data_IF_669593112625
#
_entry.id   IF_669593112625
#
_cell.length_a   1.000
_cell.length_b   1.000
_cell.length_c   1.000
_cell.angle_alpha   90.00
_cell.angle_beta   90.00
_cell.angle_gamma   90.00
#
_symmetry.space_group_name_H-M   'P 1'
#
loop_
_entity.id
_entity.type
_entity.pdbx_description
1 polymer ?
#
# COMPACT_ATOMS: atom_id res chain seq x y z
N UNK A 1 -2.57 -16.24 -3.37
CA UNK A 1 -3.46 -14.96 -4.48
C UNK A 1 -4.21 -15.50 -5.33
N UNK A 2 -5.61 -14.99 -5.07
CA UNK A 2 -6.55 -15.03 -6.21
C UNK A 2 -5.52 -14.44 -7.63
N UNK A 3 -5.73 -15.68 -8.70
CA UNK A 3 -4.69 -15.34 -10.24
C UNK A 3 -4.89 -14.05 -10.83
N UNK A 4 -5.96 -13.15 -10.18
CA UNK A 4 -6.37 -11.91 -11.00
C UNK A 4 -5.72 -10.80 -10.47
N UNK A 5 -4.85 -10.58 -9.35
CA UNK A 5 -4.33 -9.83 -8.56
C UNK A 5 -2.23 -9.95 -8.98
N UNK A 6 -1.75 -8.77 -8.94
CA UNK A 6 -0.67 -8.63 -9.05
C UNK A 6 -0.38 -7.56 -8.19
N UNK A 7 0.98 -7.77 -7.08
CA UNK A 7 1.51 -7.38 -6.33
C UNK A 7 2.88 -6.79 -6.59
N UNK A 8 3.30 -5.38 -6.87
CA UNK A 8 4.91 -5.68 -6.65
C UNK A 8 5.32 -3.64 -6.79
N UNK A 9 6.57 -3.60 -6.68
CA UNK A 9 6.68 -2.27 -6.43
C UNK A 9 6.13 -1.05 -7.40
N UNK A 10 5.84 -0.22 -6.85
CA UNK A 10 5.33 0.92 -7.86
C UNK A 10 6.97 1.59 -8.74
N UNK A 11 6.21 1.62 -9.79
CA UNK A 11 7.12 2.34 -11.20
C UNK A 11 6.88 3.87 -10.82
N UNK A 12 8.04 4.79 -11.00
CA UNK A 12 7.76 6.06 -11.12
C UNK A 12 6.86 6.58 -11.94
N UNK A 13 6.45 6.15 -13.34
CA UNK A 13 5.29 6.66 -14.12
C UNK A 13 3.95 6.33 -13.63
N UNK A 14 3.81 5.76 -12.55
CA UNK A 14 2.48 5.78 -11.85
C UNK A 14 2.21 6.40 -11.15
N UNK A 15 3.23 7.15 -10.31
CA UNK A 15 3.18 8.27 -9.72
C UNK A 15 1.76 8.97 -8.98
N UNK A 16 1.14 9.45 -10.45
CA UNK A 16 0.05 10.45 -10.37
C UNK A 16 -1.23 9.50 -10.68
N UNK A 17 -1.40 8.17 -10.67
CA UNK A 17 -1.99 7.07 -10.95
C UNK A 17 -2.49 7.12 -9.08
N UNK A 18 -1.48 7.15 -8.28
CA UNK A 18 -0.76 6.64 -6.92
C UNK A 18 -1.73 7.66 -5.84
N UNK A 19 -1.80 9.49 -6.24
CA UNK A 19 -1.60 10.20 -5.76
C UNK A 19 -3.03 10.90 -5.88
N UNK A 20 -3.77 9.93 -7.34
CA UNK A 20 -5.12 10.31 -7.04
C UNK A 20 -5.61 9.21 -6.17
N UNK A 21 -5.19 8.06 -6.14
CA UNK A 21 -5.52 6.99 -5.16
C UNK A 21 -5.57 7.62 -3.73
N UNK A 22 -4.66 8.61 -3.47
CA UNK A 22 -4.53 9.08 -1.68
C UNK A 22 -5.40 9.96 -2.02
N UNK A 23 -5.44 10.65 -2.71
CA UNK A 23 -6.75 12.02 -2.96
C UNK A 23 -7.78 11.66 -2.97
N UNK A 24 -8.62 10.39 -3.45
CA UNK A 24 -9.83 9.99 -3.19
C UNK A 24 -10.35 9.14 -2.15
N UNK A 25 -9.55 8.96 -0.94
CA UNK A 25 -9.14 8.69 -0.08
C UNK A 25 -9.47 9.89 0.97
N UNK A 26 -9.30 11.11 1.05
CA UNK A 26 -9.02 11.99 1.84
C UNK A 26 -10.80 12.20 2.16
N UNK A 27 -11.04 12.46 3.29
CA UNK A 27 -12.60 12.95 3.80
C UNK A 27 -13.48 11.91 3.83
N UNK A 28 -13.36 10.97 3.63
CA UNK A 28 -13.85 9.24 4.12
C UNK A 28 -13.32 8.89 5.51
N UNK A 29 -14.50 8.20 5.46
CA UNK A 29 -14.37 7.52 7.12
C UNK A 29 -13.09 6.69 7.16
N UNK A 30 -12.51 7.45 9.13
CA UNK A 30 -11.67 6.34 9.12
C UNK A 30 -10.29 7.00 8.33
N UNK A 31 -10.19 7.87 7.21
CA UNK A 31 -8.94 8.64 6.72
C UNK A 31 -8.24 9.68 7.59
N UNK A 32 -7.24 9.99 8.13
CA UNK A 32 -6.92 10.63 9.15
C UNK A 32 -5.52 11.64 7.76
N UNK A 33 -6.19 11.39 6.79
CA UNK A 33 -5.35 12.16 5.52
C UNK A 33 -5.76 13.45 4.98
N UNK A 34 -5.25 14.33 4.85
CA UNK A 34 -5.44 15.93 4.52
C UNK A 34 -5.07 16.40 3.07
N UNK A 35 -5.70 16.76 2.91
CA UNK A 35 -5.19 17.71 0.91
C UNK A 35 -3.29 18.08 1.33
N UNK A 36 -2.92 18.28 2.88
CA UNK A 36 -1.61 18.50 2.83
C UNK A 36 -0.57 17.13 2.66
N UNK A 37 -1.41 15.95 2.84
CA UNK A 37 -0.57 14.91 3.51
C UNK A 37 -1.52 13.48 2.83
N UNK A 38 -1.11 12.32 2.02
CA UNK A 38 0.13 12.43 1.22
C UNK A 38 0.04 13.49 -0.08
N UNK A 39 1.03 14.07 0.10
CA UNK A 39 1.06 14.47 -1.45
C UNK A 39 2.56 14.40 -2.06
N UNK A 40 2.38 14.32 -3.40
CA UNK A 40 3.27 14.35 -4.20
C UNK A 40 4.77 14.22 -4.07
N UNK A 41 5.03 14.53 -2.71
CA UNK A 41 6.75 14.64 -2.08
C UNK A 41 7.11 13.29 -1.41
N UNK A 42 5.66 13.37 -0.97
CA UNK A 42 5.76 11.45 -0.16
C UNK A 42 5.52 10.26 -1.36
N UNK A 43 4.70 10.45 -2.31
CA UNK A 43 4.96 9.64 -3.26
C UNK A 43 6.53 9.37 -4.19
N UNK A 44 6.68 10.59 -4.56
CA UNK A 44 8.23 10.55 -4.94
C UNK A 44 9.16 10.28 -3.99
N UNK A 45 9.78 10.54 -2.96
CA UNK A 45 10.15 10.17 -1.62
C UNK A 45 9.92 8.63 -1.56
N UNK A 46 8.85 7.94 -1.63
CA UNK A 46 8.85 6.20 -1.29
C UNK A 46 9.71 5.51 -2.85
N UNK A 47 9.03 6.16 -3.97
CA UNK A 47 9.61 5.68 -5.15
C UNK A 47 10.98 6.14 -5.36
N UNK A 48 11.49 7.21 -5.08
CA UNK A 48 13.26 7.29 -5.06
C UNK A 48 13.71 6.32 -3.70
N UNK A 49 13.50 5.83 -2.84
CA UNK A 49 13.63 4.40 -2.39
C UNK A 49 13.63 3.36 -2.19
N UNK A 50 13.06 3.35 -3.92
CA UNK A 50 11.81 2.09 -3.84
C UNK A 50 10.58 1.12 -2.95
N UNK A 51 10.42 2.40 -2.32
CA UNK A 51 9.73 1.71 -0.75
C UNK A 51 7.92 1.06 -0.81
N UNK A 52 7.59 1.83 -1.59
CA UNK A 52 5.98 1.92 -2.58
C UNK A 52 5.72 0.90 -3.37
N UNK A 53 4.84 -0.23 -2.67
CA UNK A 53 4.05 -1.35 -3.39
C UNK A 53 2.31 -0.95 -3.66
N UNK A 54 2.09 -1.32 -5.06
CA UNK A 54 1.21 -1.42 -5.22
C UNK A 54 0.28 -2.65 -5.32
N UNK A 55 -0.63 -2.96 -5.96
CA UNK A 55 -1.57 -4.12 -6.15
C UNK A 55 -2.81 -3.39 -6.85
N UNK A 56 -2.62 -4.34 -7.90
CA UNK A 56 -3.19 -4.41 -9.42
C UNK A 56 -4.29 -5.08 -9.57
N UNK A 57 -5.51 -5.09 -10.08
CA UNK A 57 -6.56 -5.94 -10.56
C UNK A 57 -6.20 -6.01 -12.21
N UNK A 58 -5.55 -7.32 -12.43
CA UNK A 58 -5.50 -7.40 -14.01
C UNK A 58 -6.76 -7.23 -14.59
N UNK A 59 -7.02 -6.68 -15.67
CA UNK A 59 -7.77 -6.90 -16.58
C UNK A 59 -7.50 -7.73 -17.95
N UNK A 60 -8.65 -8.47 -17.83
CA UNK A 60 -8.57 -9.83 -18.70
C UNK A 60 -8.51 -9.44 -20.29
N UNK A 61 -7.46 -10.22 -20.69
CA UNK A 61 -6.98 -9.80 -22.26
C UNK A 61 -8.20 -9.36 -23.08
N UNK A 62 -8.27 -8.60 -23.98
CA UNK A 62 -9.51 -8.42 -24.92
C UNK A 62 -9.45 -9.70 -25.26
N UNK A 63 -10.57 -10.42 -25.71
CA UNK A 63 -10.58 -12.06 -26.52
C UNK A 63 -9.98 -11.51 -28.07
N UNK A 64 -9.14 -11.83 -28.30
CA UNK A 64 -8.24 -11.97 -29.61
C UNK A 64 -9.49 -12.40 -30.65
N UNK A 65 -11.00 -12.21 -30.70
CA UNK A 65 -11.78 -12.42 -31.64
C UNK A 65 -11.87 -11.06 -31.66
N UNK A 66 -12.28 -9.99 -31.29
CA UNK A 66 -12.31 -8.60 -31.27
C UNK A 66 -11.66 -8.00 -32.23
N UNK A 67 -10.19 -8.06 -31.83
CA UNK A 67 -9.09 -7.39 -32.80
C UNK A 67 -8.62 -7.84 -33.97
N UNK A 68 -9.34 -9.03 -34.35
CA UNK A 68 -9.60 -9.10 -36.14
C UNK A 68 -10.64 -8.30 -36.85
N UNK A 69 -11.30 -7.50 -35.90
CA UNK A 69 -12.08 -6.75 -36.88
C UNK A 69 -12.13 -5.40 -37.32
N UNK A 70 -10.76 -5.15 -36.54
CA UNK A 70 -10.04 -3.41 -36.59
C UNK A 70 -8.77 -3.36 -37.38
N UNK A 71 -8.46 -4.23 -38.16
CA UNK A 71 -7.29 -4.50 -38.73
C UNK A 71 -7.90 -3.84 -39.94
N UNK A 72 -7.94 -2.40 -40.66
CA UNK A 72 -7.53 -1.82 -41.85
C UNK A 72 -6.78 -0.53 -41.86
N UNK A 73 -5.69 -1.77 -42.50
CA UNK A 73 -4.19 -0.62 -43.05
C UNK A 73 -3.81 0.61 -42.78
N UNK A 74 -2.38 0.18 -42.33
CA UNK A 74 -1.42 1.27 -41.81
C UNK A 74 -0.75 1.28 -40.83
N UNK A 75 -1.19 0.88 -39.29
CA UNK A 75 -0.82 0.86 -38.84
C UNK A 75 0.64 -0.11 -38.21
N UNK A 76 1.56 0.42 -38.24
CA UNK A 76 2.96 -0.08 -37.28
C UNK A 76 2.65 -0.66 -35.99
N UNK A 77 3.08 -1.80 -35.59
CA UNK A 77 2.80 -2.12 -34.37
C UNK A 77 3.61 -1.30 -33.41
N UNK A 78 3.52 -0.69 -32.49
CA UNK A 78 3.89 -0.05 -31.67
C UNK A 78 3.99 -1.06 -30.72
N UNK A 79 4.97 -0.96 -29.51
CA UNK A 79 5.62 -1.77 -28.61
C UNK A 79 4.49 -2.46 -27.73
N UNK A 80 4.09 -3.73 -27.23
CA UNK A 80 3.47 -4.36 -26.77
C UNK A 80 2.93 -3.80 -25.54
N UNK A 81 1.18 -3.53 -25.45
CA UNK A 81 0.54 -2.87 -25.05
C UNK A 81 0.62 -3.49 -23.27
N UNK A 82 1.51 -3.51 -22.64
CA UNK A 82 1.44 -4.07 -21.49
C UNK A 82 -0.13 -3.87 -20.86
N UNK A 83 -0.53 -4.59 -20.32
CA UNK A 83 -2.06 -4.55 -19.93
C UNK A 83 -2.17 -4.31 -18.33
N UNK A 84 -2.78 -2.93 -18.65
CA UNK A 84 -2.31 -1.88 -17.41
C UNK A 84 -3.79 -2.47 -16.77
N UNK A 85 -3.40 -3.24 -15.60
CA UNK A 85 -4.16 -3.47 -14.38
C UNK A 85 -4.77 -2.07 -13.77
N UNK A 86 -5.78 -2.44 -13.38
CA UNK A 86 -6.56 -1.29 -12.34
C UNK A 86 -6.02 -1.08 -10.95
N UNK A 87 -5.46 -0.22 -10.33
CA UNK A 87 -4.93 0.04 -9.18
C UNK A 87 -6.11 0.07 -8.34
N UNK A 88 -5.36 -0.99 -7.27
CA UNK A 88 -6.92 -1.23 -6.28
C UNK A 88 -6.15 -0.44 -4.57
N UNK A 89 -4.90 -0.50 -4.82
CA UNK A 89 -4.30 -0.63 -3.23
C UNK A 89 -3.11 -0.18 -3.16
N UNK A 90 -2.39 0.65 -2.28
CA UNK A 90 -0.92 0.63 -2.33
C UNK A 90 -0.46 0.06 -0.79
N UNK A 91 0.90 0.27 -0.39
CA UNK A 91 1.26 0.43 0.77
C UNK A 91 2.59 0.56 0.75
N UNK A 92 3.33 1.38 1.90
CA UNK A 92 4.70 2.05 1.88
C UNK A 92 5.34 1.38 2.85
N UNK A 93 6.72 1.28 2.99
CA UNK A 93 7.37 1.29 3.72
C UNK A 93 8.24 2.63 4.31
N UNK A 94 8.11 3.08 5.53
CA UNK A 94 8.98 4.01 5.78
C UNK A 94 9.94 4.15 6.91
N UNK A 95 10.35 5.67 7.12
CA UNK A 95 11.57 5.33 7.55
C UNK A 95 11.32 6.75 8.33
N UNK A 96 10.04 7.04 8.93
CA UNK A 96 9.90 8.47 9.83
C UNK A 96 11.13 8.45 11.25
N UNK A 97 11.71 9.46 11.61
CA UNK A 97 12.82 9.21 12.79
C UNK A 97 11.41 9.27 13.91
N UNK A 98 10.92 9.88 14.09
CA UNK A 98 9.78 10.34 15.21
C UNK A 98 9.06 8.95 15.74
N UNK A 99 9.02 8.15 14.58
CA UNK A 99 7.99 6.84 14.62
C UNK A 99 9.08 5.64 15.09
N UNK A 100 10.09 5.93 14.50
CA UNK A 100 11.35 4.79 14.64
C UNK A 100 12.07 5.70 16.20
N UNK A 101 11.88 6.78 17.13
CA UNK A 101 12.39 7.56 18.34
C UNK A 101 10.93 6.58 19.31
N UNK A 102 9.98 5.65 19.15
CA UNK A 102 9.07 5.90 19.99
C UNK A 102 9.45 4.55 20.99
N UNK A 103 9.52 5.11 22.47
CA UNK A 103 10.14 3.98 23.12
C UNK A 103 9.37 2.68 23.49
N UNK A 104 7.77 2.38 22.86
CA UNK A 104 7.20 1.56 22.90
C UNK A 104 7.57 -0.14 22.06
N UNK A 105 8.48 0.31 20.96
CA UNK A 105 9.09 -0.82 20.15
C UNK A 105 9.97 -2.05 21.01
N UNK A 106 10.04 -3.31 20.65
CA UNK A 106 10.34 -4.12 21.13
C UNK A 106 11.95 -4.31 20.46
N UNK A 107 12.57 -3.85 21.69
CA UNK A 107 14.13 -3.65 21.39
C UNK A 107 14.89 -4.97 20.28
N UNK A 108 15.34 -6.33 20.70
CA UNK A 108 15.11 -7.00 20.21
C UNK A 108 14.51 -7.64 19.26
N UNK A 109 13.68 -7.26 18.14
CA UNK A 109 13.20 -7.07 17.34
C UNK A 109 13.84 -6.19 15.70
N UNK A 110 15.24 -6.42 15.88
CA UNK A 110 15.99 -5.56 14.82
C UNK A 110 16.37 -6.50 13.85
N UNK A 111 16.37 -6.13 12.71
CA UNK A 111 16.08 -4.79 11.88
C UNK A 111 14.46 -4.66 11.52
N UNK A 112 13.89 -3.81 11.93
CA UNK A 112 12.19 -3.46 11.73
C UNK A 112 12.24 -2.72 10.39
N UNK A 113 10.71 -2.78 10.15
CA UNK A 113 10.51 -1.81 8.99
C UNK A 113 8.99 -1.13 9.64
N UNK A 114 9.04 0.53 9.43
CA UNK A 114 7.76 0.98 9.56
C UNK A 114 6.60 0.74 8.32
N UNK A 115 5.73 0.09 8.11
CA UNK A 115 4.55 0.17 7.57
C UNK A 115 3.58 1.58 7.10
N UNK A 116 3.35 2.13 6.46
CA UNK A 116 3.01 3.18 6.38
C UNK A 116 2.17 3.54 5.10
N UNK A 117 1.15 4.85 5.21
CA UNK A 117 0.41 4.77 3.85
C UNK A 117 -0.57 3.85 2.96
N UNK A 118 -1.21 3.06 3.84
CA UNK A 118 -1.95 1.63 3.34
C UNK A 118 -3.08 2.75 2.59
N UNK A 119 -3.72 2.55 1.16
CA UNK A 119 -4.35 2.77 0.76
C UNK A 119 -5.40 1.98 -0.06
N UNK A 120 -6.46 1.61 -0.02
CA UNK A 120 -7.60 0.94 -0.63
C UNK A 120 -8.17 1.60 -1.25
N UNK A 121 -8.59 1.63 -3.01
CA UNK A 121 -9.59 2.18 -3.47
C UNK A 121 -11.21 1.68 -3.10
N UNK A 122 -11.85 2.99 -2.77
CA UNK A 122 -13.27 2.65 -2.46
C UNK A 122 -14.15 1.61 -2.91
N UNK A 123 -14.13 1.23 -4.01
CA UNK A 123 -15.14 0.16 -4.47
C UNK A 123 -14.31 -0.94 -3.98
N UNK A 124 -13.13 -1.28 -3.58
CA UNK A 124 -12.65 -2.53 -3.05
C UNK A 124 -11.98 -2.84 -1.25
N UNK A 125 -12.64 -2.14 -1.11
CA UNK A 125 -12.77 -1.48 0.76
C UNK A 125 -13.72 -2.94 0.81
N UNK A 126 -13.38 -3.43 1.95
CA UNK A 126 -14.43 -4.60 2.79
C UNK A 126 -14.02 -5.72 2.06
N UNK A 127 -13.19 -5.84 0.84
CA UNK A 127 -12.81 -7.47 0.40
C UNK A 127 -11.48 -8.01 0.90
N UNK A 128 -11.27 -7.43 1.93
CA UNK A 128 -9.96 -7.82 2.15
C UNK A 128 -8.32 -7.63 1.78
N UNK A 129 -8.71 -6.30 0.85
CA UNK A 129 -7.72 -5.77 0.46
C UNK A 129 -6.54 -5.36 0.95
N UNK A 130 -6.60 -4.70 1.80
CA UNK A 130 -5.65 -4.12 3.13
C UNK A 130 -4.84 -5.29 3.85
N UNK A 131 -5.92 -6.16 4.36
CA UNK A 131 -4.70 -7.60 4.48
C UNK A 131 -4.16 -8.38 3.40
N UNK A 132 -3.96 -8.26 2.21
CA UNK A 132 -3.19 -8.80 1.08
C UNK A 132 -2.36 -7.50 0.80
N UNK A 133 -2.26 -6.50 0.77
CA UNK A 133 -1.30 -5.84 0.95
C UNK A 133 -0.30 -6.19 2.31
N UNK A 134 -0.87 -6.13 3.54
CA UNK A 134 -0.13 -6.43 4.93
C UNK A 134 0.46 -7.49 4.50
N UNK A 135 0.33 -8.79 4.24
CA UNK A 135 0.65 -10.26 3.80
C UNK A 135 2.14 -9.68 2.59
N UNK A 136 1.49 -9.56 1.64
CA UNK A 136 2.43 -9.57 1.13
C UNK A 136 3.90 -8.46 0.92
N UNK A 137 3.51 -7.30 1.95
CA UNK A 137 4.32 -6.25 2.19
C UNK A 137 5.72 -6.48 3.42
N UNK A 138 5.13 -7.79 4.36
CA UNK A 138 5.42 -8.67 5.10
C UNK A 138 6.46 -9.90 4.53
N UNK A 139 6.05 -10.54 4.07
CA UNK A 139 6.35 -11.85 3.02
C UNK A 139 7.45 -10.84 2.20
N UNK A 140 7.36 -9.78 1.89
CA UNK A 140 8.83 -8.61 0.81
C UNK A 140 9.79 -8.66 2.09
N UNK A 141 9.56 -7.66 3.09
CA UNK A 141 10.36 -7.69 4.16
C UNK A 141 11.32 -8.86 4.77
N UNK A 142 10.32 -9.75 4.98
CA UNK A 142 10.99 -11.21 5.79
C UNK A 142 12.50 -11.38 4.80
N UNK A 143 11.89 -11.77 3.39
CA UNK A 143 13.05 -12.00 2.30
C UNK A 143 14.02 -11.30 2.51
N UNK A 144 13.55 -9.89 2.92
CA UNK A 144 14.66 -8.95 2.64
C UNK A 144 15.72 -8.84 4.23
N UNK A 145 14.68 -10.35 4.78
CA UNK A 145 15.54 -10.40 6.18
C UNK A 145 15.82 -8.88 7.08
N UNK A 146 14.23 -8.62 7.49
CA UNK A 146 13.60 -7.79 8.38
C UNK A 146 13.05 -8.80 9.52
N UNK A 147 13.17 -8.49 10.66
CA UNK A 147 12.75 -9.62 11.73
C UNK A 147 11.29 -9.08 12.25
N UNK A 148 10.79 -7.73 12.22
CA UNK A 148 9.54 -7.23 12.27
C UNK A 148 9.29 -6.04 11.82
N UNK A 149 7.64 -5.96 11.76
CA UNK A 149 7.49 -4.38 11.24
C UNK A 149 6.06 -3.80 12.45
N UNK A 150 6.52 -2.53 12.17
CA UNK A 150 5.71 -1.44 12.83
C UNK A 150 4.77 -0.26 11.80
N UNK A 151 4.08 -0.26 12.11
CA UNK A 151 2.37 0.30 12.18
C UNK A 151 1.24 1.43 13.08
N UNK A 152 1.51 2.50 12.75
CA UNK A 152 1.07 3.32 13.66
C UNK A 152 -1.10 3.60 13.06
N UNK A 153 -1.52 2.94 14.07
CA UNK A 153 -2.97 3.18 13.57
C UNK A 153 -3.68 4.30 14.25
N UNK A 154 -4.35 5.02 13.51
CA UNK A 154 -5.42 6.06 14.08
C UNK A 154 -6.76 5.11 15.48
N UNK A 155 -6.61 6.03 16.35
CA UNK A 155 -7.31 4.78 17.30
C UNK A 155 -9.01 4.74 16.69
N UNK A 156 -9.64 5.60 16.01
CA UNK A 156 -10.53 5.73 15.32
C UNK A 156 -10.87 4.95 14.47
N UNK A 157 -10.02 4.61 13.80
CA UNK A 157 -9.98 3.45 12.67
C UNK A 157 -10.03 1.89 12.95
N UNK A 158 -11.39 2.12 13.63
CA UNK A 158 -12.19 0.65 14.00
C UNK A 158 -11.98 -0.37 12.85
N UNK A 159 -11.68 -0.09 11.77
CA UNK A 159 -11.18 -1.12 10.24
C UNK A 159 -10.32 -1.52 9.97
N UNK A 160 -9.39 -0.98 10.44
CA UNK A 160 -7.87 -1.38 10.24
C UNK A 160 -7.47 -2.34 11.58
N UNK A 161 -8.16 -1.43 12.82
CA UNK A 161 -8.19 -2.48 13.88
C UNK A 161 -8.44 -4.08 13.95
N UNK A 162 -9.12 -4.30 13.13
CA UNK A 162 -9.80 -5.27 12.87
C UNK A 162 -8.76 -6.58 11.88
N UNK A 163 -8.18 -5.72 10.84
CA UNK A 163 -7.56 -6.12 9.96
C UNK A 163 -6.49 -6.77 10.51
N UNK A 164 -5.54 -5.43 11.36
CA UNK A 164 -4.28 -6.03 12.36
C UNK A 164 -4.43 -7.13 13.55
N UNK A 165 -5.62 -7.12 14.16
CA UNK A 165 -5.64 -8.81 15.16
C UNK A 165 -5.90 -10.01 14.27
N UNK A 166 -6.51 -9.82 12.94
CA UNK A 166 -6.48 -11.03 12.03
C UNK A 166 -4.92 -11.40 11.60
N UNK A 167 -4.04 -10.40 11.68
CA UNK A 167 -2.99 -10.67 11.07
C UNK A 167 -1.99 -10.99 12.44
N UNK A 168 -2.79 -11.19 13.79
CA UNK A 168 -1.80 -11.06 14.80
C UNK A 168 -0.68 -9.81 15.40
N UNK A 169 -0.81 -8.77 14.83
CA UNK A 169 -0.49 -7.56 15.62
C UNK A 169 -0.60 -7.44 16.65
N UNK A 170 0.68 -7.94 17.59
CA UNK A 170 0.47 -6.82 18.89
C UNK A 170 0.70 -5.32 19.28
N UNK A 171 -0.28 -4.97 19.67
CA UNK A 171 -0.25 -3.14 20.57
C UNK A 171 1.01 -3.39 21.58
N UNK A 172 1.85 -2.32 20.87
CA UNK A 172 3.05 -2.35 21.79
C UNK A 172 2.93 -1.40 22.49
N UNK A 173 2.20 -0.19 22.10
CA UNK A 173 1.63 0.63 23.05
C UNK A 173 0.86 2.08 22.02
N UNK A 174 1.16 3.26 22.67
CA UNK A 174 0.08 4.27 22.14
C UNK A 174 0.97 5.39 22.09
N UNK A 175 0.51 6.48 21.00
CA UNK A 175 0.95 7.67 20.76
C UNK A 175 0.42 8.98 20.40
N UNK A 176 0.77 9.73 21.03
CA UNK A 176 0.58 11.02 19.63
C UNK A 176 1.41 11.89 18.97
N UNK A 177 1.09 11.51 18.12
CA UNK A 177 1.82 11.95 16.51
C UNK A 177 1.32 13.11 15.55
N UNK A 178 1.74 13.69 14.84
CA UNK A 178 0.77 14.66 13.88
C UNK A 178 -0.52 14.90 13.90
N UNK A 179 -0.75 15.12 15.09
CA UNK A 179 -2.39 15.95 15.75
C UNK A 179 -3.10 14.50 16.08
N UNK A 180 -2.44 13.55 16.07
CA UNK A 180 -3.54 12.16 16.12
C UNK A 180 -2.87 11.25 17.32
N UNK A 181 -4.37 10.46 17.92
CA UNK A 181 -3.76 9.47 18.35
C UNK A 181 -4.04 8.62 18.17
N UNK A 182 -2.80 7.50 18.15
CA UNK A 182 -2.51 6.01 17.39
C UNK A 182 -2.22 5.05 18.59
N UNK A 183 -2.44 4.13 18.04
CA UNK A 183 -1.63 2.65 18.55
C UNK A 183 -1.10 2.40 17.65
N UNK A 184 0.28 1.80 18.73
CA UNK A 184 1.22 1.59 18.43
C UNK A 184 0.91 -0.13 17.82
N UNK A 185 1.38 -0.72 16.56
CA UNK A 185 1.35 -2.28 16.21
C UNK A 185 2.54 -2.76 16.00
N UNK A 186 3.11 -3.73 16.26
CA UNK A 186 4.34 -4.25 16.07
C UNK A 186 4.05 -5.94 16.04
N UNK A 187 4.23 -6.39 14.83
CA UNK A 187 4.71 -7.37 14.82
C UNK A 187 6.02 -8.02 13.93
N UNK A 188 6.37 -9.97 14.77
CA UNK A 188 7.48 -10.12 14.30
C UNK A 188 7.16 -11.04 12.87
N UNK A 189 8.24 -10.82 12.05
CA UNK A 189 7.93 -11.76 10.76
C UNK A 189 8.70 -13.04 10.50
#
# INVERSE_FOLDING_TARGET
MNGNMEFRRARREEAEEILQLYRSLIGTEYCVWTENYPTEREVEFDLSRNALFCLYERMPEPDEREQGARLSEGQTAGPLSVTRGRLIGTISIDDDPEVEALSCWSEDLTPVAELSRLGVAAEYQNRGIARILLQEAMAELKSQGYKAVHILVAKDNVKALRSYEKLHFTTAGECELFGHSYWCYEKEL
#
